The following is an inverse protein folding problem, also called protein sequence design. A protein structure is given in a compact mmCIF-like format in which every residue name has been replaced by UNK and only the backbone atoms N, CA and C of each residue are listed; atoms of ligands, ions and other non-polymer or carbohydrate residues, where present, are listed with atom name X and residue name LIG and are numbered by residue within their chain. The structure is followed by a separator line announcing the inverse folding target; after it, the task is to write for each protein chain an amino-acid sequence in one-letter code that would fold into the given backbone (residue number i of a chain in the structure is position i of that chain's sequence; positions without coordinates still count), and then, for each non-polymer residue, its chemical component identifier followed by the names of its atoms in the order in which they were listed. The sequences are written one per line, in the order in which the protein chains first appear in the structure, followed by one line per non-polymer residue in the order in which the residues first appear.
data_IF_565915868869
#
_entry.id   IF_565915868869
#
_cell.length_a   1.000
_cell.length_b   1.000
_cell.length_c   1.000
_cell.angle_alpha   90.00
_cell.angle_beta   90.00
_cell.angle_gamma   90.00
#
_symmetry.space_group_name_H-M   'P 1'
#
loop_
_entity.id
_entity.type
_entity.pdbx_description
1 polymer ?
#
# COMPACT_ATOMS: atom_id res chain seq x y z
N UNK A 1 -26.57 1.26 -3.19
CA UNK A 1 -24.93 1.56 -3.22
C UNK A 1 -24.21 0.05 -3.83
N UNK A 2 -24.06 0.61 -5.02
CA UNK A 2 -23.30 -0.38 -5.28
C UNK A 2 -21.79 -0.39 -5.16
N UNK A 3 -21.43 -1.71 -4.11
CA UNK A 3 -19.97 -1.83 -3.59
C UNK A 3 -19.68 -2.10 -5.14
N UNK A 4 -18.54 -1.33 -5.10
CA UNK A 4 -17.34 -1.48 -6.06
C UNK A 4 -16.49 -2.17 -6.27
N UNK A 5 -15.87 -2.68 -6.98
CA UNK A 5 -14.99 -4.31 -6.42
C UNK A 5 -14.13 -4.28 -5.87
N UNK A 6 -12.95 -2.89 -5.90
CA UNK A 6 -12.03 -2.94 -5.11
C UNK A 6 -12.54 -2.53 -3.69
N UNK A 7 -13.46 -2.14 -3.18
CA UNK A 7 -14.06 -2.00 -1.94
C UNK A 7 -14.34 -3.51 -1.52
N UNK A 8 -14.95 -3.84 -2.16
CA UNK A 8 -15.10 -5.69 -1.99
C UNK A 8 -13.82 -6.52 -1.32
N UNK A 9 -12.88 -6.32 -2.67
CA UNK A 9 -11.31 -6.80 -2.65
C UNK A 9 -10.86 -6.73 -1.02
N UNK A 10 -10.86 -5.44 -0.41
CA UNK A 10 -10.80 -4.70 0.69
C UNK A 10 -10.78 -5.65 2.03
N UNK A 11 -12.39 -5.42 1.98
CA UNK A 11 -13.54 -5.91 2.89
C UNK A 11 -13.05 -7.58 3.12
N UNK A 12 -12.75 -8.03 2.26
CA UNK A 12 -12.74 -9.74 2.18
C UNK A 12 -11.26 -9.56 2.35
N UNK A 13 -9.94 -9.15 2.00
CA UNK A 13 -8.99 -9.23 2.84
C UNK A 13 -8.90 -8.93 4.65
N UNK A 14 -9.70 -7.84 4.76
CA UNK A 14 -10.20 -7.44 6.17
C UNK A 14 -10.61 -8.67 7.12
N UNK A 15 -11.72 -9.19 6.38
CA UNK A 15 -12.40 -10.56 6.89
C UNK A 15 -11.64 -11.67 7.25
N UNK A 16 -10.19 -11.91 6.65
CA UNK A 16 -9.19 -12.78 6.63
C UNK A 16 -8.81 -12.83 7.99
N UNK A 17 -8.59 -11.73 8.53
CA UNK A 17 -7.84 -11.49 9.80
C UNK A 17 -8.80 -11.01 11.31
N UNK A 18 -8.15 -11.51 12.27
CA UNK A 18 -8.82 -10.78 13.24
C UNK A 18 -8.51 -9.12 13.26
N UNK A 19 -7.30 -8.94 13.23
CA UNK A 19 -7.08 -7.08 13.07
C UNK A 19 -7.60 -6.57 12.33
N UNK A 20 -8.25 -7.28 11.14
CA UNK A 20 -9.09 -6.88 9.73
C UNK A 20 -10.48 -6.32 10.39
N UNK A 21 -11.02 -7.46 11.32
CA UNK A 21 -12.62 -7.75 11.39
C UNK A 21 -12.58 -6.40 13.20
N UNK A 22 -11.53 -6.32 13.67
CA UNK A 22 -11.31 -4.62 14.46
C UNK A 22 -11.67 -3.77 13.52
N UNK A 23 -10.96 -3.44 12.60
CA UNK A 23 -11.09 -2.56 11.98
C UNK A 23 -12.31 -2.01 11.29
N UNK A 24 -13.14 -3.26 11.01
CA UNK A 24 -14.40 -2.89 10.43
C UNK A 24 -15.57 -2.40 11.48
N UNK A 25 -14.99 -3.25 12.20
CA UNK A 25 -15.89 -3.00 13.76
C UNK A 25 -16.07 -1.92 14.44
N UNK A 26 -15.37 -1.73 14.47
CA UNK A 26 -14.82 -0.14 15.27
C UNK A 26 -15.25 1.09 14.17
N UNK A 27 -15.04 0.91 12.38
CA UNK A 27 -15.56 1.89 11.51
C UNK A 27 -17.35 1.86 11.66
N UNK A 28 -17.64 0.81 12.09
CA UNK A 28 -19.29 0.82 11.91
C UNK A 28 -19.81 1.54 13.36
N UNK A 29 -18.74 1.46 14.26
CA UNK A 29 -19.60 2.18 15.31
C UNK A 29 -19.27 3.56 15.50
N UNK A 30 -17.88 3.77 14.76
CA UNK A 30 -17.70 5.58 14.71
C UNK A 30 -17.35 6.42 13.52
N UNK A 31 -17.23 5.66 12.37
CA UNK A 31 -17.82 6.24 10.90
C UNK A 31 -16.16 6.65 10.46
N UNK A 32 -15.09 6.72 11.20
CA UNK A 32 -14.38 7.18 11.02
C UNK A 32 -13.21 6.27 11.94
N UNK A 33 -12.09 6.19 10.93
CA UNK A 33 -10.72 5.61 11.26
C UNK A 33 -9.84 6.35 11.82
N UNK A 34 -9.11 5.70 13.54
CA UNK A 34 -8.12 6.79 13.77
C UNK A 34 -6.64 6.07 13.49
N UNK A 35 -5.64 7.15 14.41
CA UNK A 35 -4.14 5.71 13.70
C UNK A 35 -4.30 4.76 13.99
N UNK A 36 -4.86 4.10 15.02
CA UNK A 36 -4.05 2.87 15.50
C UNK A 36 -4.57 2.06 14.20
N UNK A 37 -6.50 2.37 14.55
CA UNK A 37 -6.88 1.59 12.87
C UNK A 37 -6.32 1.20 11.68
N UNK A 38 -6.26 2.55 11.73
CA UNK A 38 -5.20 3.20 10.14
C UNK A 38 -4.19 2.06 10.22
N UNK A 39 -3.27 2.09 11.60
CA UNK A 39 -2.16 1.41 11.01
C UNK A 39 -2.16 -0.04 11.35
N UNK A 40 -3.02 -0.81 11.89
CA UNK A 40 -3.82 -2.05 11.49
C UNK A 40 -4.43 -2.50 9.93
N UNK A 41 -5.18 -1.67 9.72
CA UNK A 41 -5.89 -1.79 8.26
C UNK A 41 -4.68 -1.86 7.11
N UNK A 42 -3.73 -1.29 6.91
CA UNK A 42 -2.23 -1.57 6.11
C UNK A 42 -1.41 -2.34 6.45
N UNK A 43 -1.00 -2.84 8.06
CA UNK A 43 -0.89 -4.29 8.60
C UNK A 43 -1.32 -5.04 7.64
N UNK A 44 -2.62 -5.31 7.90
CA UNK A 44 -3.48 -6.38 7.38
C UNK A 44 -3.16 -6.62 5.60
N UNK A 45 -3.40 -5.69 5.29
CA UNK A 45 -3.13 -5.20 3.48
C UNK A 45 -2.54 -6.14 3.25
N UNK A 46 -1.08 -5.15 3.40
CA UNK A 46 -0.11 -5.78 3.15
C UNK A 46 0.73 -7.22 3.67
N UNK A 47 0.02 -7.20 4.28
CA UNK A 47 0.68 -8.50 5.03
C UNK A 47 -0.05 -9.85 4.28
N UNK A 48 -0.99 -9.38 3.94
CA UNK A 48 -2.31 -10.27 2.77
C UNK A 48 -1.63 -10.33 1.40
N UNK A 49 -1.16 -9.29 0.97
CA UNK A 49 -0.59 -8.94 -0.03
C UNK A 49 0.82 -9.86 -0.35
N UNK A 50 1.98 -9.99 0.58
CA UNK A 50 3.27 -10.58 0.74
C UNK A 50 3.39 -12.04 0.89
N UNK A 51 1.93 -12.25 1.89
CA UNK A 51 1.62 -13.62 2.31
C UNK A 51 1.13 -14.26 1.00
N UNK A 52 0.33 -14.03 0.33
CA UNK A 52 -0.27 -14.46 -0.96
C UNK A 52 0.79 -14.28 -2.25
N UNK A 53 1.92 -14.07 -2.05
CA UNK A 53 2.95 -13.38 -2.94
C UNK A 53 2.40 -12.42 -4.36
N UNK A 54 1.87 -11.29 -3.94
CA UNK A 54 1.69 -10.83 -4.52
C UNK A 54 1.99 -9.36 -5.15
N UNK A 55 2.42 -9.44 -6.45
CA UNK A 55 3.62 -8.20 -6.46
C UNK A 55 2.81 -6.94 -6.22
N UNK A 56 3.68 -6.22 -5.60
CA UNK A 56 2.73 -4.71 -5.19
C UNK A 56 3.73 -4.37 -6.11
N UNK A 57 2.85 -3.91 -7.12
CA UNK A 57 3.45 -2.72 -7.84
C UNK A 57 3.03 -1.48 -7.53
N UNK A 58 3.05 -0.49 -8.23
CA UNK A 58 2.64 0.62 -8.10
C UNK A 58 1.03 0.92 -8.92
N UNK A 59 0.74 -0.05 -9.70
CA UNK A 59 -0.70 0.12 -9.81
C UNK A 59 -1.52 -0.80 -8.87
N UNK A 60 -1.03 -1.35 -8.58
CA UNK A 60 -1.33 -2.03 -6.98
C UNK A 60 -1.81 -1.75 -5.89
N UNK A 61 -0.50 -0.73 -5.81
CA UNK A 61 -1.01 0.46 -4.60
C UNK A 61 -2.03 1.10 -4.81
N UNK A 62 -2.05 1.98 -5.91
CA UNK A 62 -3.37 2.75 -6.36
C UNK A 62 -4.44 1.81 -6.06
N UNK A 63 -4.66 0.98 -6.65
CA UNK A 63 -6.35 -0.07 -6.59
C UNK A 63 -6.03 -0.35 -4.89
N UNK A 64 -5.52 -0.51 -4.24
CA UNK A 64 -5.62 -0.46 -2.91
C UNK A 64 -5.95 0.92 -2.40
N UNK A 65 -5.04 1.89 -2.18
CA UNK A 65 -6.01 2.81 -2.00
C UNK A 65 -7.12 3.38 -2.11
N UNK A 66 -7.20 3.11 -3.56
CA UNK A 66 -9.09 3.44 -3.64
C UNK A 66 -9.75 2.52 -3.28
N UNK A 67 -9.67 1.33 -3.20
CA UNK A 67 -10.62 0.45 -2.26
C UNK A 67 -10.73 0.81 -0.70
N UNK A 68 -9.41 1.14 -0.52
CA UNK A 68 -10.11 1.73 1.12
C UNK A 68 -10.24 2.84 0.86
N UNK A 69 -10.73 3.78 0.19
CA UNK A 69 -10.89 4.75 0.04
C UNK A 69 -12.75 4.44 -0.22
N UNK A 70 -13.19 4.10 -0.97
CA UNK A 70 -14.79 3.44 -1.44
C UNK A 70 -15.05 2.14 -0.39
N UNK A 71 -13.93 1.84 0.77
CA UNK A 71 -15.24 1.07 1.68
C UNK A 71 -14.88 2.04 3.43
N UNK A 72 -14.13 3.05 3.07
CA UNK A 72 -13.93 3.68 4.24
C UNK A 72 -14.39 5.33 3.37
N UNK A 73 -15.35 5.86 3.52
CA UNK A 73 -15.39 6.95 2.69
C UNK A 73 -14.79 8.40 3.80
N UNK A 74 -14.66 8.19 5.17
CA UNK A 74 -14.09 9.26 5.59
C UNK A 74 -12.52 9.02 5.47
N UNK A 75 -11.99 8.09 4.92
CA UNK A 75 -10.50 8.17 4.15
C UNK A 75 -10.25 8.65 3.10
N UNK A 76 -9.19 8.74 2.53
CA UNK A 76 -8.84 9.28 1.20
C UNK A 76 -7.45 8.43 0.70
N UNK A 77 -7.86 8.41 -0.98
CA UNK A 77 -6.76 7.56 -1.39
C UNK A 77 -5.50 7.97 -0.90
N UNK A 78 -4.69 9.25 -1.25
CA UNK A 78 -3.68 10.21 -0.99
C UNK A 78 -2.82 9.91 0.36
N UNK A 79 -3.86 9.72 1.40
CA UNK A 79 -3.16 9.31 3.09
C UNK A 79 -2.13 7.69 2.66
N UNK A 80 -3.07 6.98 1.92
CA UNK A 80 -2.73 5.52 1.58
C UNK A 80 -1.31 5.04 0.69
N UNK A 81 -1.23 6.33 -0.12
CA UNK A 81 -0.42 6.29 -1.70
C UNK A 81 -0.21 7.08 -2.29
N UNK A 82 1.07 7.58 -2.27
CA UNK A 82 0.67 9.02 -3.48
C UNK A 82 2.02 8.56 -4.18
N UNK A 83 1.81 8.25 -5.37
CA UNK A 83 3.10 7.42 -6.46
C UNK A 83 4.33 8.60 -7.04
N UNK A 84 5.20 7.95 -7.42
CA UNK A 84 6.11 8.91 -7.61
C UNK A 84 5.61 9.78 -9.19
N UNK A 85 6.38 11.18 -9.04
CA UNK A 85 5.76 11.87 -10.15
C UNK A 85 7.47 12.87 -10.20
N UNK A 86 7.78 13.06 -11.46
CA UNK A 86 8.91 13.80 -11.24
C UNK A 86 8.47 14.75 -12.59
N UNK A 87 8.36 16.09 -12.59
CA UNK A 87 7.75 16.97 -13.46
C UNK A 87 9.02 18.16 -13.31
N UNK A 88 9.67 18.52 -14.49
CA UNK A 88 11.27 19.15 -14.64
C UNK A 88 11.80 18.62 -13.60
N UNK A 89 12.88 19.85 -12.62
CA UNK A 89 13.19 19.13 -11.32
C UNK A 89 12.50 18.97 -10.43
N UNK A 90 11.61 18.94 -10.16
CA UNK A 90 10.79 18.48 -8.82
C UNK A 90 10.72 16.95 -9.12
N UNK A 91 10.96 16.68 -8.18
CA UNK A 91 10.93 14.64 -7.66
C UNK A 91 10.08 14.61 -6.36
N UNK A 92 8.64 13.82 -6.66
CA UNK A 92 8.00 13.67 -5.88
C UNK A 92 8.49 12.28 -5.16
N UNK A 93 8.59 11.34 -4.19
CA UNK A 93 8.81 9.83 -4.50
C UNK A 93 7.39 9.16 -4.07
N UNK A 94 7.57 7.94 -4.07
CA UNK A 94 6.43 7.45 -3.83
C UNK A 94 6.07 6.97 -2.21
N UNK A 95 4.73 7.95 -1.95
CA UNK A 95 4.81 7.83 0.07
C UNK A 95 3.59 7.40 0.19
N UNK A 96 3.09 7.46 1.33
CA UNK A 96 2.07 6.80 1.94
C UNK A 96 1.72 5.72 2.84
N UNK A 97 0.86 5.74 3.57
CA UNK A 97 1.18 4.75 5.26
C UNK A 97 1.32 2.86 4.22
N UNK A 98 0.60 2.68 2.91
CA UNK A 98 0.44 1.76 2.39
C UNK A 98 2.17 1.08 1.84
N UNK A 99 2.60 2.04 1.30
CA UNK A 99 4.09 1.92 1.13
C UNK A 99 5.41 2.00 2.11
N UNK A 100 4.86 3.03 2.64
CA UNK A 100 5.90 2.72 4.22
C UNK A 100 5.63 1.86 4.81
N UNK A 101 4.63 1.26 5.21
CA UNK A 101 4.28 -0.29 5.91
C UNK A 101 5.01 -1.89 5.02
N UNK A 102 4.85 -1.22 3.95
CA UNK A 102 5.49 -2.38 2.83
C UNK A 102 6.89 -2.45 3.11
N UNK A 103 7.55 -0.96 2.88
CA UNK A 103 9.10 -0.88 2.58
C UNK A 103 9.93 -1.03 4.37
N UNK A 104 9.05 -0.83 5.29
CA UNK A 104 9.32 -1.42 6.63
C UNK A 104 8.97 -2.70 6.55
N UNK A 105 8.18 -3.90 6.17
CA UNK A 105 8.32 -5.52 6.66
C UNK A 105 9.65 -5.55 5.59
N UNK A 106 9.61 -5.14 4.27
CA UNK A 106 10.83 -5.80 3.65
C UNK A 106 11.67 -5.41 4.07
N UNK A 107 12.33 -4.16 4.90
CA UNK A 107 13.58 -4.39 5.55
C UNK A 107 13.73 -4.98 6.36
N UNK A 108 12.46 -5.84 7.59
CA UNK A 108 12.70 -6.48 8.81
C UNK A 108 13.26 -8.05 7.83
N UNK A 109 12.58 -8.34 6.98
CA UNK A 109 12.39 -9.57 6.24
C UNK A 109 13.83 -9.51 5.65
N UNK A 110 14.35 -8.31 5.12
CA UNK A 110 16.01 -8.28 5.05
C UNK A 110 16.76 -8.69 5.92
N UNK A 111 16.71 -8.02 7.22
CA UNK A 111 17.32 -8.05 8.32
C UNK A 111 17.39 -9.55 8.85
N UNK A 112 15.98 -10.12 8.80
CA UNK A 112 16.11 -11.66 9.25
C UNK A 112 17.10 -12.77 8.38
N UNK A 113 16.61 -12.34 6.92
CA UNK A 113 17.56 -13.23 6.02
C UNK A 113 18.93 -13.19 6.08
N UNK A 114 19.49 -12.10 6.89
CA UNK A 114 21.10 -12.15 6.79
C UNK A 114 21.67 -11.55 5.66
N UNK A 115 20.84 -10.84 4.92
CA UNK A 115 20.84 -10.03 3.14
C UNK A 115 22.14 -8.78 3.47
N UNK A 116 23.05 -8.76 3.85
CA UNK A 116 23.85 -7.53 4.42
C UNK A 116 23.30 -6.78 2.88
N UNK A 117 23.05 -5.55 3.04
CA UNK A 117 22.95 -4.52 1.69
C UNK A 117 24.76 -4.44 1.88
N UNK A 118 25.16 -4.35 0.32
CA UNK A 118 26.50 -4.04 -0.03
C UNK A 118 25.99 -2.56 0.52
N UNK A 119 26.87 -1.35 1.25
CA UNK A 119 26.47 -0.26 1.16
C UNK A 119 27.30 0.22 -0.07
N UNK A 120 26.80 0.39 -0.93
CA UNK A 120 27.03 1.17 -2.19
C UNK A 120 26.43 2.61 -2.17
N UNK A 121 27.31 3.30 -1.69
CA UNK A 121 27.38 4.75 -1.79
C UNK A 121 26.92 5.14 -3.27
N UNK A 122 26.05 5.82 -3.28
CA UNK A 122 25.64 6.46 -5.03
C UNK A 122 23.99 6.03 -4.76
N UNK A 123 23.28 7.24 -5.48
CA UNK A 123 21.88 7.42 -5.54
C UNK A 123 21.86 6.16 -6.38
N UNK A 124 21.01 5.16 -6.23
CA UNK A 124 20.21 4.17 -7.43
C UNK A 124 18.86 4.02 -7.59
N UNK A 125 18.55 5.38 -8.41
CA UNK A 125 17.25 5.39 -8.79
C UNK A 125 16.77 4.21 -9.41
N UNK A 126 15.77 3.20 -8.49
CA UNK A 126 15.05 2.24 -9.16
C UNK A 126 14.16 1.94 -10.17
N UNK A 127 14.91 2.55 -11.36
CA UNK A 127 13.76 2.78 -12.71
C UNK A 127 13.03 1.48 -12.80
N UNK A 128 11.41 1.71 -12.74
CA UNK A 128 10.65 0.56 -13.23
C UNK A 128 10.12 1.54 -14.31
N UNK A 129 10.40 1.66 -15.75
CA UNK A 129 9.64 2.09 -16.56
C UNK A 129 11.12 2.03 -17.57
N UNK A 130 10.67 0.92 -18.23
CA UNK A 130 11.25 0.46 -19.41
C UNK A 130 10.19 -0.21 -20.50
N UNK A 131 8.80 0.20 -20.58
CA UNK A 131 8.34 -0.13 -21.89
C UNK A 131 8.32 0.99 -23.05
N UNK A 132 9.03 0.80 -23.70
CA UNK A 132 9.96 1.56 -24.98
C UNK A 132 8.10 1.33 -26.12
N UNK A 133 7.62 2.38 -26.16
CA UNK A 133 6.65 3.15 -26.87
C UNK A 133 7.39 2.61 -28.27
N UNK A 134 7.64 2.09 -29.20
CA UNK A 134 8.03 1.50 -30.61
C UNK A 134 6.77 2.49 -31.28
N UNK A 135 7.10 3.54 -32.21
CA UNK A 135 6.45 4.28 -32.97
C UNK A 135 7.40 4.03 -34.15
N UNK A 136 6.33 3.06 -35.49
CA UNK A 136 6.94 3.35 -36.74
C UNK A 136 5.42 3.32 -37.19
#
# INVERSE_FOLDING_TARGET
MTSSSLSIVIKNILKKYQDGEMVLMFYESKHCLNSAMRNKLVAVIIKDQIQNNKNLNRTRFIELAKGIEELFPSETEELYFIPYCKEGNIISPNRGKLYDKFCNIKKDITKISGSKRKHSDGNKEFNLNDEGIKHN
#
